data_IF_017334039903
#
_entry.id   IF_017334039903
#
_cell.length_a   1.000
_cell.length_b   1.000
_cell.length_c   1.000
_cell.angle_alpha   90.00
_cell.angle_beta   90.00
_cell.angle_gamma   90.00
#
_symmetry.space_group_name_H-M   'P 1'
#
loop_
_entity.id
_entity.type
_entity.pdbx_description
1 polymer ?
#
# COMPACT_ATOMS: atom_id res chain seq x y z
N UNK A 1 21.91 -0.90 35.03
CA UNK A 1 21.11 0.62 34.29
C UNK A 1 22.16 0.80 32.94
N UNK A 2 23.39 1.34 33.15
CA UNK A 2 24.74 1.50 31.98
C UNK A 2 24.47 0.02 30.99
N UNK A 3 24.52 -1.29 31.33
CA UNK A 3 24.94 -2.26 30.63
C UNK A 3 23.48 -2.62 29.68
N UNK A 4 22.59 -2.19 30.45
CA UNK A 4 21.13 -1.95 29.73
C UNK A 4 20.52 -0.99 28.23
N UNK A 5 21.13 0.10 29.02
CA UNK A 5 20.90 0.98 28.16
C UNK A 5 21.98 0.93 27.01
N UNK A 6 22.93 0.43 26.79
CA UNK A 6 24.47 0.04 25.99
C UNK A 6 23.48 -1.11 25.23
N UNK A 7 22.74 -1.88 25.45
CA UNK A 7 22.23 -3.30 25.25
C UNK A 7 21.22 -2.88 24.31
N UNK A 8 20.47 -2.19 24.59
CA UNK A 8 19.18 -1.57 24.14
C UNK A 8 19.44 -0.71 22.85
N UNK A 9 20.13 0.03 23.11
CA UNK A 9 21.11 0.60 21.68
C UNK A 9 21.47 0.25 21.04
N UNK A 10 22.19 -1.11 21.10
CA UNK A 10 22.59 -2.11 20.25
C UNK A 10 21.82 -2.76 19.39
N UNK A 11 20.89 -3.34 20.16
CA UNK A 11 19.37 -4.37 19.44
C UNK A 11 18.70 -3.13 18.88
N UNK A 12 18.81 -2.11 19.18
CA UNK A 12 17.88 -0.84 17.92
C UNK A 12 18.61 -0.68 16.73
N UNK A 13 19.72 -0.15 16.74
CA UNK A 13 21.06 -0.47 15.66
C UNK A 13 21.05 -1.89 15.03
N UNK A 14 20.59 -2.94 15.88
CA UNK A 14 20.52 -3.66 14.55
C UNK A 14 18.90 -4.09 13.79
N UNK A 15 18.36 -3.68 14.56
CA UNK A 15 17.02 -3.86 14.01
C UNK A 15 16.80 -2.65 12.93
N UNK A 16 17.10 -1.96 13.24
CA UNK A 16 17.29 -0.84 11.68
C UNK A 16 18.28 -1.09 11.08
N UNK A 17 19.55 -1.99 11.37
CA UNK A 17 20.15 -2.47 9.92
C UNK A 17 19.27 -3.34 9.05
N UNK A 18 18.44 -4.21 9.87
CA UNK A 18 17.84 -5.43 9.09
C UNK A 18 16.53 -4.84 8.72
N UNK A 19 16.14 -3.57 9.18
CA UNK A 19 14.75 -2.97 7.71
C UNK A 19 15.46 -2.37 7.22
N UNK A 20 16.49 -1.89 7.32
CA UNK A 20 16.97 -0.99 5.91
C UNK A 20 17.86 -2.37 4.92
N UNK A 21 18.03 -3.18 5.27
CA UNK A 21 18.43 -4.39 4.30
C UNK A 21 17.13 -5.14 4.01
N UNK A 22 16.10 -5.17 4.58
CA UNK A 22 14.89 -6.02 4.02
C UNK A 22 14.46 -4.93 3.07
N UNK A 23 14.07 -3.71 2.97
CA UNK A 23 13.53 -2.66 2.23
C UNK A 23 14.66 -2.73 0.79
N UNK A 24 15.63 -2.45 1.42
CA UNK A 24 16.62 -2.35 -0.23
C UNK A 24 16.77 -3.42 -1.42
N UNK A 25 16.45 -4.83 -0.08
CA UNK A 25 16.58 -5.94 -1.27
C UNK A 25 15.57 -6.66 -1.63
N UNK A 26 14.26 -6.60 -1.13
CA UNK A 26 13.14 -6.29 -1.77
C UNK A 26 12.61 -5.19 -2.80
N UNK A 27 13.37 -4.45 -2.71
CA UNK A 27 12.73 -3.07 -3.18
C UNK A 27 13.67 -3.15 -4.55
N UNK A 28 14.92 -3.81 -4.88
CA UNK A 28 16.12 -4.09 -5.46
C UNK A 28 15.25 -5.03 -6.59
N UNK A 29 14.87 -6.13 -5.64
CA UNK A 29 14.31 -7.38 -6.28
C UNK A 29 12.83 -6.74 -7.41
N UNK A 30 12.36 -6.51 -6.68
CA UNK A 30 10.68 -5.95 -7.37
C UNK A 30 10.94 -5.21 -8.66
N UNK A 31 11.86 -4.01 -7.95
CA UNK A 31 11.90 -3.12 -9.74
C UNK A 31 12.78 -3.99 -10.70
N UNK A 32 13.90 -4.89 -10.80
CA UNK A 32 14.64 -5.43 -11.76
C UNK A 32 13.87 -6.44 -11.97
N UNK A 33 13.20 -7.63 -11.45
CA UNK A 33 12.70 -8.96 -11.19
C UNK A 33 11.05 -9.00 -11.65
N UNK A 34 10.59 -7.46 -11.14
CA UNK A 34 8.75 -7.59 -11.29
C UNK A 34 8.03 -6.44 -11.96
N UNK A 35 9.13 -5.80 -13.27
CA UNK A 35 8.73 -4.98 -13.44
C UNK A 35 7.73 -4.88 -14.30
N UNK A 36 7.24 -5.96 -15.08
CA UNK A 36 6.15 -6.50 -15.89
C UNK A 36 4.95 -6.47 -14.93
N UNK A 37 5.02 -6.27 -13.74
CA UNK A 37 3.79 -6.51 -12.90
C UNK A 37 3.83 -4.85 -12.19
N UNK A 38 2.66 -4.34 -12.54
CA UNK A 38 2.42 -2.42 -12.10
C UNK A 38 2.69 -2.42 -10.34
N UNK A 39 1.84 -2.76 -10.29
CA UNK A 39 1.54 -3.26 -8.55
C UNK A 39 3.19 -3.69 -7.62
N UNK A 40 3.78 -4.70 -7.98
CA UNK A 40 4.91 -5.03 -7.66
C UNK A 40 5.86 -3.98 -7.64
N UNK A 41 6.24 -3.44 -9.08
CA UNK A 41 6.93 -2.37 -9.28
C UNK A 41 6.66 -1.29 -8.57
N UNK A 42 5.78 -1.06 -8.34
CA UNK A 42 5.30 0.29 -7.50
C UNK A 42 5.86 -0.21 -6.23
N UNK A 43 5.07 -1.27 -5.72
CA UNK A 43 5.86 -1.72 -4.40
C UNK A 43 7.35 -1.67 -4.32
N UNK A 44 8.01 -2.27 -5.21
CA UNK A 44 9.50 -2.24 -5.54
C UNK A 44 9.89 -0.62 -5.37
N UNK A 45 9.35 0.14 -6.02
CA UNK A 45 10.00 1.72 -6.00
C UNK A 45 9.85 2.26 -4.76
N UNK A 46 8.72 1.68 -3.83
CA UNK A 46 8.55 2.37 -2.57
C UNK A 46 9.42 1.83 -1.45
N UNK A 47 9.55 0.34 -1.56
CA UNK A 47 10.58 -0.34 -0.56
C UNK A 47 12.00 0.19 -0.86
N UNK A 48 13.11 0.70 -1.96
CA UNK A 48 13.87 1.13 -2.24
C UNK A 48 14.06 2.70 -1.72
N UNK A 49 12.60 3.83 -1.87
CA UNK A 49 12.40 4.96 -1.17
C UNK A 49 12.67 4.60 0.31
N UNK A 50 11.81 3.57 0.71
CA UNK A 50 11.87 3.61 2.45
C UNK A 50 13.40 2.93 3.29
N UNK A 51 14.06 2.04 2.24
CA UNK A 51 15.06 1.85 2.68
C UNK A 51 16.77 3.08 2.12
N UNK A 52 16.09 4.01 1.60
CA UNK A 52 16.92 4.94 1.69
C UNK A 52 17.04 6.13 2.71
N UNK A 53 15.55 5.82 2.85
CA UNK A 53 15.22 7.00 4.42
C UNK A 53 15.70 6.08 5.21
N UNK A 54 15.36 5.14 5.49
CA UNK A 54 16.32 4.32 6.68
C UNK A 54 17.92 4.18 6.93
N UNK A 55 18.34 4.43 5.54
CA UNK A 55 19.62 4.99 5.69
C UNK A 55 20.24 5.95 5.63
N UNK A 56 19.57 7.02 5.59
CA UNK A 56 19.85 8.88 6.26
C UNK A 56 19.46 8.64 7.41
N UNK A 57 18.90 7.82 8.07
CA UNK A 57 18.67 7.43 9.70
C UNK A 57 19.91 7.79 10.13
N UNK A 58 20.92 7.03 9.53
CA UNK A 58 22.40 6.99 10.55
C UNK A 58 23.19 8.24 10.40
N UNK A 59 22.62 9.25 9.72
CA UNK A 59 23.00 10.54 9.90
C UNK A 59 22.95 11.28 11.43
N UNK A 60 21.84 10.44 11.67
CA UNK A 60 21.47 11.07 13.12
C UNK A 60 22.02 10.26 14.25
N UNK A 61 23.14 9.60 14.12
CA UNK A 61 24.27 9.08 14.72
C UNK A 61 25.63 9.96 14.89
N UNK A 62 25.64 10.76 13.88
CA UNK A 62 26.71 11.98 14.10
C UNK A 62 26.15 13.47 14.85
N UNK A 63 27.26 13.44 16.30
CA UNK A 63 26.69 14.11 16.64
C UNK A 63 26.47 15.80 16.40
N UNK A 64 27.22 16.01 15.93
CA UNK A 64 26.43 17.66 14.98
C UNK A 64 25.10 17.80 13.91
N UNK A 65 24.41 16.23 13.96
CA UNK A 65 23.41 16.67 13.30
C UNK A 65 22.27 15.91 14.02
N UNK A 66 22.39 14.70 15.18
CA UNK A 66 21.75 14.02 16.34
C UNK A 66 21.48 14.90 17.10
N UNK A 67 22.51 15.51 17.89
CA UNK A 67 21.98 16.68 18.49
C UNK A 67 21.07 18.36 18.28
N UNK A 68 21.62 18.28 17.42
CA UNK A 68 20.65 19.09 16.64
C UNK A 68 19.22 19.06 16.43
N UNK A 69 18.40 19.89 16.90
CA UNK A 69 16.84 19.80 16.56
C UNK A 69 16.56 20.23 15.03
N UNK A 70 17.22 20.92 14.60
CA UNK A 70 17.12 21.47 13.49
C UNK A 70 17.29 20.73 12.28
N UNK A 71 18.36 19.82 12.56
CA UNK A 71 18.79 18.93 11.34
C UNK A 71 17.76 17.74 11.73
N UNK A 72 17.82 17.30 12.52
CA UNK A 72 16.94 16.13 13.21
C UNK A 72 15.47 16.08 12.89
N UNK A 73 15.28 17.25 12.83
CA UNK A 73 13.72 17.80 12.07
C UNK A 73 13.15 17.80 10.90
N UNK A 74 14.58 17.88 10.11
CA UNK A 74 14.88 18.09 8.79
C UNK A 74 14.80 16.59 7.94
N UNK A 75 15.33 15.38 8.74
CA UNK A 75 15.17 14.55 8.36
C UNK A 75 14.21 13.63 8.21
N UNK A 76 13.36 13.84 10.08
CA UNK A 76 12.24 13.46 10.02
C UNK A 76 11.50 14.03 9.22
N UNK A 77 10.94 15.24 8.60
CA UNK A 77 10.27 15.78 7.38
C UNK A 77 10.30 15.23 6.28
N UNK A 78 11.84 14.40 5.87
CA UNK A 78 11.96 13.89 4.84
C UNK A 78 11.08 12.20 4.78
N UNK A 79 11.25 11.58 5.89
CA UNK A 79 10.29 10.69 6.28
C UNK A 79 8.66 10.79 5.69
N UNK A 80 8.36 11.64 5.95
CA UNK A 80 7.15 11.90 5.68
C UNK A 80 6.34 11.84 4.34
N UNK A 81 7.71 11.94 3.55
CA UNK A 81 7.50 11.54 1.86
C UNK A 81 6.94 10.43 1.51
N UNK A 82 7.09 9.41 2.40
CA UNK A 82 7.16 7.65 1.87
C UNK A 82 5.55 7.78 2.15
N UNK A 83 4.43 8.42 2.90
CA UNK A 83 3.25 8.84 3.46
C UNK A 83 2.43 8.53 2.37
N UNK A 84 2.49 9.38 1.39
CA UNK A 84 1.61 9.06 0.56
C UNK A 84 1.94 8.13 -0.46
N UNK A 85 2.82 7.72 -1.18
CA UNK A 85 3.29 6.98 -2.16
C UNK A 85 2.73 5.71 -1.36
N UNK A 86 2.66 5.26 0.15
CA UNK A 86 2.11 4.19 0.55
C UNK A 86 0.69 4.17 0.39
N UNK A 87 0.06 5.07 0.05
CA UNK A 87 -1.15 5.75 -0.31
C UNK A 87 -1.84 4.94 -1.64
N UNK A 88 -0.92 5.71 -2.21
CA UNK A 88 -1.06 5.22 -3.84
C UNK A 88 -0.91 4.00 -3.73
N UNK A 89 0.05 3.15 -3.54
CA UNK A 89 0.19 1.79 -3.60
C UNK A 89 -1.34 1.11 -2.77
N UNK A 90 -1.41 1.21 -2.08
CA UNK A 90 -2.60 0.29 -1.82
C UNK A 90 -4.02 0.88 -2.53
N UNK A 91 -4.08 1.98 -3.09
CA UNK A 91 -5.07 2.12 -3.51
C UNK A 91 -4.80 2.06 -5.24
N UNK A 92 -3.80 1.77 -5.61
CA UNK A 92 -3.12 1.15 -7.06
C UNK A 92 -3.78 -0.48 -6.85
N UNK A 93 -3.66 -1.42 -5.71
CA UNK A 93 -4.14 -2.67 -5.23
C UNK A 93 -5.74 -2.57 -5.44
N UNK A 94 -6.52 -1.97 -5.04
CA UNK A 94 -7.73 -1.53 -5.47
C UNK A 94 -8.32 -0.92 -6.47
N UNK A 95 -7.99 -0.14 -7.28
CA UNK A 95 -7.78 0.18 -8.51
C UNK A 95 -6.67 0.30 -9.59
N UNK A 96 -6.20 -0.78 -10.45
CA UNK A 96 -5.36 -0.44 -11.17
C UNK A 96 -5.62 0.39 -11.93
N UNK A 97 -4.49 1.25 -12.27
CA UNK A 97 -4.27 2.34 -12.68
C UNK A 97 -4.31 3.96 -12.28
N UNK A 98 -4.70 3.65 -11.09
CA UNK A 98 -4.74 4.58 -9.75
C UNK A 98 -3.47 5.72 -9.67
N UNK A 99 -2.84 5.02 -9.56
CA UNK A 99 -1.01 5.55 -9.06
C UNK A 99 -0.27 6.13 -10.53
N UNK A 100 -0.92 7.33 -11.07
CA UNK A 100 -0.31 8.18 -12.05
C UNK A 100 0.86 9.07 -11.04
N UNK A 101 1.57 9.40 -12.23
CA UNK A 101 2.67 10.23 -12.11
C UNK A 101 2.04 12.13 -11.25
N UNK A 102 1.10 11.77 -12.26
CA UNK A 102 0.21 13.63 -11.98
C UNK A 102 -0.05 12.98 -10.45
N UNK A 103 -0.76 12.14 -9.88
CA UNK A 103 -1.45 12.00 -8.74
C UNK A 103 -0.17 11.71 -7.84
N UNK A 104 1.01 11.37 -7.77
CA UNK A 104 2.06 11.26 -7.02
C UNK A 104 2.50 12.90 -6.46
N UNK A 105 2.57 13.29 -7.94
CA UNK A 105 3.09 14.74 -7.45
C UNK A 105 1.87 15.17 -7.01
N UNK A 106 1.08 15.14 -7.09
CA UNK A 106 -0.25 16.36 -6.57
C UNK A 106 -0.06 15.79 -4.79
N UNK A 107 -0.39 14.42 -4.63
CA UNK A 107 -0.23 14.05 -3.14
C UNK A 107 1.37 14.61 -2.47
N UNK A 108 2.74 14.85 -2.80
CA UNK A 108 3.85 14.80 -2.51
C UNK A 108 4.16 16.75 -2.33
N UNK A 109 3.66 17.57 -3.17
CA UNK A 109 3.77 18.50 -3.08
C UNK A 109 3.79 19.29 -1.83
N UNK A 110 2.84 18.85 -1.34
CA UNK A 110 2.23 19.76 0.33
C UNK A 110 3.30 19.02 1.12
N UNK A 111 3.74 18.23 1.04
CA UNK A 111 4.81 17.52 2.26
C UNK A 111 6.51 18.27 1.60
N UNK A 112 6.69 18.38 0.33
CA UNK A 112 7.90 18.84 -0.24
C UNK A 112 7.84 20.39 0.29
N UNK A 113 6.54 21.04 0.07
CA UNK A 113 6.37 22.47 0.98
C UNK A 113 7.01 23.00 2.23
N UNK A 114 5.95 21.91 3.07
CA UNK A 114 6.69 22.02 4.80
C UNK A 114 7.87 21.82 4.98
N UNK A 115 8.28 20.93 4.38
CA UNK A 115 9.98 20.14 4.34
C UNK A 115 10.27 21.32 3.97
N UNK A 116 10.50 22.08 2.70
CA UNK A 116 11.41 23.52 2.64
C UNK A 116 10.84 24.48 3.04
N UNK A 117 9.69 25.15 3.72
CA UNK A 117 9.03 25.92 4.63
C UNK A 117 10.10 26.03 5.84
N UNK A 118 9.83 24.66 6.16
CA UNK A 118 10.60 24.52 7.89
C UNK A 118 12.41 24.65 7.63
N UNK A 119 12.94 24.52 5.85
CA UNK A 119 14.05 24.49 5.97
C UNK A 119 14.99 25.93 6.07
N UNK A 120 13.63 26.72 5.43
CA UNK A 120 13.95 28.32 5.46
C UNK A 120 13.35 29.09 6.84
N UNK A 121 12.61 28.48 7.38
CA UNK A 121 12.14 29.35 8.43
C UNK A 121 12.69 28.40 9.74
N UNK A 122 13.02 27.25 10.18
CA UNK A 122 13.38 26.57 11.88
C UNK A 122 11.94 26.85 12.56
N UNK A 123 10.80 26.82 11.78
CA UNK A 123 9.25 26.93 12.55
C UNK A 123 9.09 25.56 13.15
N UNK A 124 8.95 25.46 14.63
CA UNK A 124 8.47 24.19 14.47
C UNK A 124 6.99 23.46 14.52
N UNK A 125 6.26 24.92 14.37
CA UNK A 125 4.97 24.93 13.88
C UNK A 125 4.88 24.26 12.91
N UNK A 126 6.06 24.51 11.84
CA UNK A 126 5.56 24.05 10.53
C UNK A 126 5.99 22.62 10.34
N UNK A 127 6.91 22.17 11.03
CA UNK A 127 6.98 20.58 11.24
C UNK A 127 5.52 20.30 11.98
N UNK A 128 5.30 20.43 13.35
CA UNK A 128 3.99 20.20 13.68
C UNK A 128 2.40 20.00 12.62
N UNK A 129 2.49 21.00 11.89
CA UNK A 129 1.70 21.05 10.86
C UNK A 129 1.80 20.06 9.56
N UNK A 130 3.16 20.14 9.75
CA UNK A 130 3.36 18.70 8.35
C UNK A 130 2.87 17.01 9.38
N UNK A 131 2.90 17.08 10.48
CA UNK A 131 2.91 15.48 10.95
C UNK A 131 1.30 15.19 11.18
N UNK A 132 0.61 16.80 11.84
CA UNK A 132 -1.08 16.97 11.90
C UNK A 132 -1.79 16.52 10.28
N UNK A 133 -0.74 17.02 9.21
CA UNK A 133 -1.26 16.99 7.48
C UNK A 133 -1.42 14.98 7.48
N UNK A 134 0.41 14.83 7.62
CA UNK A 134 0.24 13.21 7.39
C UNK A 134 -0.65 12.23 7.76
N UNK A 135 -1.10 12.80 9.20
CA UNK A 135 -1.92 12.00 10.03
C UNK A 135 -3.26 11.94 10.02
N UNK A 136 -3.75 13.30 9.20
CA UNK A 136 -5.12 13.39 8.55
C UNK A 136 -5.07 12.65 7.54
N UNK A 137 -4.20 13.02 6.41
CA UNK A 137 -3.96 12.25 5.23
C UNK A 137 -4.35 10.65 5.58
N UNK A 138 -3.27 10.33 6.42
CA UNK A 138 -3.36 8.68 6.88
C UNK A 138 -4.50 8.06 7.48
N UNK A 139 -5.37 9.08 8.00
CA UNK A 139 -6.57 8.33 8.87
C UNK A 139 -7.77 8.45 7.75
N UNK A 140 -8.06 9.55 6.61
CA UNK A 140 -8.89 9.07 5.26
C UNK A 140 -8.48 8.30 4.26
N UNK A 141 -7.29 7.98 4.55
CA UNK A 141 -6.93 6.73 3.22
C UNK A 141 -7.13 5.51 3.99
N UNK A 142 -7.32 5.61 5.52
CA UNK A 142 -7.36 4.50 5.80
C UNK A 142 -8.94 3.74 5.66
N UNK A 143 -9.52 4.99 6.39
CA UNK A 143 -10.95 4.70 5.91
C UNK A 143 -11.64 4.73 4.33
N UNK A 144 -11.21 5.58 3.67
CA UNK A 144 -11.38 5.07 2.45
C UNK A 144 -11.34 3.31 1.94
N UNK A 145 -9.90 3.46 2.23
CA UNK A 145 -9.56 1.65 1.86
C UNK A 145 -10.32 0.64 2.26
N UNK A 146 -10.85 1.18 3.66
CA UNK A 146 -11.71 -0.05 4.22
C UNK A 146 -13.16 -0.30 3.71
N UNK A 147 -13.33 1.00 3.01
CA UNK A 147 -15.16 0.75 2.56
C UNK A 147 -14.24 0.43 0.64
N UNK A 148 -13.81 1.24 0.29
CA UNK A 148 -13.36 -0.05 -1.20
C UNK A 148 -12.96 -1.15 -1.07
N UNK A 149 -11.87 -1.95 0.27
CA UNK A 149 -12.23 -3.13 0.07
C UNK A 149 -13.21 -4.20 0.30
N UNK A 150 -13.95 -3.80 0.66
CA UNK A 150 -15.07 -4.15 1.15
C UNK A 150 -15.98 -4.21 0.23
N UNK A 151 -16.40 -3.14 -0.90
CA UNK A 151 -16.59 -3.24 -1.84
C UNK A 151 -16.29 -3.78 -3.19
N UNK A 152 -14.81 -4.02 -3.29
CA UNK A 152 -14.27 -4.77 -4.30
C UNK A 152 -14.05 -6.22 -4.13
N UNK A 153 -14.18 -6.54 -2.37
CA UNK A 153 -14.63 -7.91 -2.49
C UNK A 153 -15.96 -8.76 -2.53
N UNK A 154 -16.92 -7.48 -2.34
CA UNK A 154 -18.19 -8.13 -2.77
C UNK A 154 -18.42 -7.96 -4.06
N UNK A 155 -17.40 -7.50 -4.88
CA UNK A 155 -18.20 -7.60 -6.33
C UNK A 155 -16.89 -8.49 -7.06
N UNK A 156 -16.18 -8.93 -6.64
CA UNK A 156 -15.25 -10.38 -7.05
C UNK A 156 -15.84 -11.84 -6.73
N UNK A 157 -16.68 -11.78 -4.98
CA UNK A 157 -17.47 -12.67 -4.69
C UNK A 157 -18.46 -12.83 -5.94
N UNK A 158 -18.95 -11.94 -5.92
CA UNK A 158 -20.32 -11.82 -7.04
C UNK A 158 -20.44 -11.94 -8.42
N UNK A 159 -18.87 -11.47 -8.74
CA UNK A 159 -18.68 -12.28 -10.44
C UNK A 159 -17.80 -13.29 -10.80
N UNK A 160 -17.07 -13.81 -9.57
CA UNK A 160 -15.95 -14.82 -10.06
C UNK A 160 -16.03 -15.93 -8.78
N UNK A 161 -16.03 -17.31 -9.58
CA UNK A 161 -16.24 -18.56 -9.10
C UNK A 161 -15.20 -18.90 -8.08
N UNK A 162 -13.70 -18.16 -8.45
CA UNK A 162 -12.37 -18.61 -7.25
C UNK A 162 -12.49 -17.19 -6.90
N UNK A 163 -12.16 -16.99 -5.23
CA UNK A 163 -11.94 -15.62 -4.73
C UNK A 163 -10.75 -15.75 -4.14
N UNK A 164 -9.98 -17.04 -3.73
CA UNK A 164 -9.05 -17.18 -2.84
C UNK A 164 -7.35 -16.09 -3.04
N UNK A 165 -7.16 -15.58 -4.78
CA UNK A 165 -5.93 -15.81 -4.64
C UNK A 165 -6.47 -14.17 -4.72
N UNK A 166 -7.66 -13.62 -5.53
CA UNK A 166 -8.10 -12.72 -6.06
C UNK A 166 -8.49 -11.82 -4.81
N UNK A 167 -9.16 -12.27 -3.69
CA UNK A 167 -10.23 -11.24 -2.46
C UNK A 167 -8.52 -10.77 -2.08
N UNK A 168 -8.77 -9.43 -1.32
CA UNK A 168 -7.82 -8.76 -1.05
C UNK A 168 -8.25 -8.69 0.74
N UNK A 169 -9.00 -9.63 0.93
CA UNK A 169 -9.54 -9.07 2.63
C UNK A 169 -7.85 -9.29 3.33
N UNK A 170 -6.74 -9.71 2.73
CA UNK A 170 -5.39 -9.71 3.66
C UNK A 170 -5.50 -8.08 3.92
N UNK A 171 -5.79 -7.42 3.59
CA UNK A 171 -5.55 -5.63 3.18
C UNK A 171 -6.24 -5.71 4.70
N UNK A 172 -7.71 -5.70 4.88
CA UNK A 172 -8.20 -4.96 5.83
C UNK A 172 -7.61 -5.98 6.78
N UNK A 173 -6.87 -7.14 6.97
CA UNK A 173 -6.12 -7.55 8.27
C UNK A 173 -4.54 -6.80 8.81
N UNK A 174 -4.70 -6.33 7.77
CA UNK A 174 -3.16 -5.87 7.43
C UNK A 174 -3.32 -4.37 8.35
N UNK A 175 -4.75 -3.69 8.86
CA UNK A 175 -4.87 -2.48 9.12
C UNK A 175 -4.45 -2.51 10.63
N UNK A 176 -4.69 -3.24 11.44
CA UNK A 176 -4.83 -3.77 12.83
C UNK A 176 -3.07 -3.60 13.12
N UNK A 177 -1.98 -3.87 12.04
CA UNK A 177 -0.95 -3.55 12.03
C UNK A 177 -0.40 -2.47 11.59
N UNK A 178 -0.87 -2.02 10.26
CA UNK A 178 -0.79 -0.35 10.30
C UNK A 178 -1.05 0.57 11.49
N UNK A 179 -2.02 0.11 11.99
CA UNK A 179 -2.34 1.12 13.40
C UNK A 179 -1.28 1.24 14.27
N UNK A 180 -0.83 0.31 14.53
CA UNK A 180 0.43 -0.10 15.80
C UNK A 180 1.63 0.35 14.68
N UNK A 181 1.73 0.58 13.86
CA UNK A 181 2.94 1.29 12.85
C UNK A 181 2.62 2.47 13.25
N UNK A 182 1.62 2.83 12.75
CA UNK A 182 1.22 4.72 12.49
C UNK A 182 1.40 5.46 13.99
N UNK A 183 0.98 4.15 15.13
CA UNK A 183 0.93 5.42 16.65
C UNK A 183 2.44 5.15 17.04
N UNK A 184 3.31 3.63 16.63
CA UNK A 184 4.72 4.00 17.02
C UNK A 184 5.58 4.84 16.11
N UNK A 185 5.35 5.61 15.25
CA UNK A 185 5.61 6.48 14.12
C UNK A 185 5.52 7.63 15.07
N UNK A 186 3.98 7.74 15.52
CA UNK A 186 3.86 9.12 15.76
C UNK A 186 4.40 9.40 17.12
N UNK A 187 4.74 8.30 17.86
CA UNK A 187 5.91 8.42 19.45
C UNK A 187 6.94 8.89 18.60
N UNK A 188 7.43 8.00 17.66
CA UNK A 188 8.80 8.69 17.23
C UNK A 188 9.10 10.31 17.13
N UNK A 189 7.72 10.86 16.22
CA UNK A 189 7.94 12.36 16.08
C UNK A 189 7.72 13.22 17.27
N UNK A 190 7.40 12.46 18.16
CA UNK A 190 7.60 13.23 19.44
C UNK A 190 8.52 13.03 20.47
N UNK A 191 9.24 11.96 20.48
CA UNK A 191 9.93 11.18 21.62
C UNK A 191 11.34 10.52 20.74
N UNK A 192 12.47 11.01 21.12
CA UNK A 192 13.38 10.15 20.87
C UNK A 192 13.58 9.54 21.88
N UNK A 193 13.69 8.05 21.35
CA UNK A 193 14.33 6.86 22.23
C UNK A 193 14.36 5.47 21.37
N UNK A 194 15.18 5.13 21.87
CA UNK A 194 15.82 4.04 21.63
C UNK A 194 14.67 2.87 21.06
N UNK A 195 13.83 2.62 22.45
CA UNK A 195 13.00 1.53 22.40
C UNK A 195 12.03 1.97 21.50
N UNK A 196 11.69 2.99 21.43
CA UNK A 196 10.82 3.83 20.31
C UNK A 196 11.35 3.47 18.52
N UNK A 197 12.13 3.98 18.58
CA UNK A 197 13.46 3.13 17.26
C UNK A 197 13.07 1.96 17.03
N UNK A 198 13.09 1.59 17.63
CA UNK A 198 13.10 0.02 17.59
C UNK A 198 11.86 -0.78 17.49
N UNK A 199 10.76 -0.42 17.91
CA UNK A 199 9.30 -0.99 18.00
C UNK A 199 8.85 -0.35 16.56
N UNK A 200 9.26 0.86 16.09
CA UNK A 200 9.04 1.37 14.66
C UNK A 200 9.75 0.78 13.73
N UNK A 201 10.76 0.05 13.65
CA UNK A 201 11.19 -0.42 12.95
C UNK A 201 10.84 -1.85 12.50
N UNK A 202 10.70 -2.93 13.71
CA UNK A 202 9.93 -3.73 14.04
C UNK A 202 8.40 -3.71 13.50
N UNK A 203 7.49 -2.88 13.87
CA UNK A 203 6.34 -2.82 13.76
C UNK A 203 6.25 -2.54 12.07
N UNK A 204 7.03 -1.82 11.21
CA UNK A 204 7.08 -1.29 9.87
C UNK A 204 7.91 -2.51 9.35
N UNK A 205 8.68 -3.28 9.41
CA UNK A 205 8.91 -4.45 8.83
C UNK A 205 7.76 -5.84 8.97
N UNK A 206 7.57 -5.84 9.83
CA UNK A 206 6.72 -7.02 9.80
C UNK A 206 5.09 -6.17 9.16
N UNK A 207 4.50 -5.19 9.39
CA UNK A 207 3.80 -4.77 8.30
C UNK A 207 4.05 -4.92 6.37
N UNK A 208 5.27 -4.91 6.25
CA UNK A 208 5.47 -4.46 4.70
C UNK A 208 6.24 -5.94 4.42
N UNK A 209 6.56 -6.84 5.02
CA UNK A 209 6.44 -8.50 5.11
C UNK A 209 5.29 -8.89 4.49
N UNK A 210 4.09 -8.27 5.50
CA UNK A 210 2.54 -8.96 5.30
C UNK A 210 2.36 -8.44 4.06
N UNK A 211 2.59 -7.49 3.54
CA UNK A 211 2.38 -7.07 2.46
C UNK A 211 2.74 -7.49 0.90
N UNK A 212 3.86 -7.36 1.14
CA UNK A 212 4.67 -8.33 0.31
C UNK A 212 4.27 -9.63 0.25
N UNK A 213 4.02 -10.61 1.16
CA UNK A 213 3.79 -12.00 1.09
C UNK A 213 2.62 -12.10 0.43
N UNK A 214 1.56 -11.24 0.65
CA UNK A 214 0.29 -11.52 -0.05
C UNK A 214 0.44 -10.64 -1.44
N UNK A 215 1.00 -9.16 -1.73
CA UNK A 215 1.03 -9.09 -2.86
C UNK A 215 1.97 -9.61 -3.85
N UNK A 216 2.60 -11.10 -3.43
CA UNK A 216 3.04 -11.67 -4.36
C UNK A 216 2.69 -12.89 -4.71
N UNK A 217 1.44 -13.26 -3.87
CA UNK A 217 0.68 -14.20 -4.15
C UNK A 217 -1.12 -13.80 -4.83
N UNK A 218 -0.99 -12.44 -4.85
CA UNK A 218 -2.26 -12.12 -5.28
C UNK A 218 -2.04 -12.13 -7.01
N UNK A 219 -3.25 -12.71 -7.34
CA UNK A 219 -3.41 -12.72 -8.88
C UNK A 219 -3.97 -11.33 -9.19
N UNK A 220 -3.55 -10.39 -10.13
CA UNK A 220 -3.92 -9.09 -10.28
C UNK A 220 -4.74 -9.25 -11.17
N UNK A 221 -6.05 -8.87 -11.42
CA UNK A 221 -6.75 -9.18 -12.58
C UNK A 221 -7.43 -7.62 -13.45
N UNK A 222 -6.75 -7.06 -14.63
CA UNK A 222 -6.80 -5.91 -15.06
C UNK A 222 -8.37 -5.13 -14.88
N UNK A 223 -9.33 -6.14 -15.22
CA UNK A 223 -10.38 -5.61 -15.58
C UNK A 223 -11.38 -5.28 -14.45
N UNK A 224 -11.03 -4.76 -12.96
CA UNK A 224 -11.59 -4.22 -12.04
C UNK A 224 -11.64 -2.41 -12.12
N UNK A 225 -11.49 -2.03 -13.12
CA UNK A 225 -11.63 -1.07 -13.60
C UNK A 225 -13.40 -0.83 -13.85
N UNK A 226 -13.94 -1.80 -14.25
CA UNK A 226 -15.60 -2.18 -14.90
C UNK A 226 -16.43 -2.04 -13.67
N UNK A 227 -16.21 -1.70 -12.46
CA UNK A 227 -16.93 -1.52 -11.20
C UNK A 227 -17.72 -0.53 -11.19
N UNK A 228 -17.17 0.54 -12.55
CA UNK A 228 -17.91 1.60 -12.23
C UNK A 228 -19.08 1.93 -13.44
N UNK A 229 -19.06 0.96 -14.75
CA UNK A 229 -20.23 1.16 -15.37
C UNK A 229 -20.90 -0.01 -15.29
N UNK A 230 -21.19 -0.96 -14.66
CA UNK A 230 -22.27 -2.04 -14.55
C UNK A 230 -23.33 -1.69 -13.80
N UNK A 231 -23.35 -0.27 -13.07
CA UNK A 231 -24.68 0.44 -12.61
C UNK A 231 -26.15 0.65 -13.61
N UNK A 232 -25.58 0.53 -15.07
CA UNK A 232 -26.79 0.18 -15.73
C UNK A 232 -27.43 -0.88 -16.13
N UNK A 233 -28.05 -1.04 -16.04
CA UNK A 233 -29.45 -1.63 -16.24
C UNK A 233 -29.53 -2.51 -17.87
N UNK A 234 -28.90 -4.32 -17.21
CA UNK A 234 -29.55 -5.33 -18.00
C UNK A 234 -30.86 -5.62 -17.46
N UNK A 235 -32.27 -5.63 -18.26
CA UNK A 235 -33.11 -6.11 -18.57
C UNK A 235 -33.50 -6.92 -18.07
N UNK A 236 -34.01 -7.67 -16.54
CA UNK A 236 -34.00 -8.80 -16.31
C UNK A 236 -35.30 -9.65 -17.37
N UNK A 237 -36.00 -9.34 -18.41
CA UNK A 237 -36.41 -10.06 -19.00
C UNK A 237 -35.77 -10.50 -20.04
N UNK A 238 -34.48 -10.11 -20.50
CA UNK A 238 -33.55 -10.72 -21.07
C UNK A 238 -33.13 -12.18 -20.56
N UNK A 239 -32.25 -11.92 -19.45
CA UNK A 239 -32.22 -13.14 -18.57
C UNK A 239 -32.59 -14.61 -18.37
N UNK A 240 -33.76 -14.25 -18.45
CA UNK A 240 -35.00 -15.36 -18.14
C UNK A 240 -35.03 -16.21 -19.58
N UNK A 241 -35.34 -15.95 -20.89
CA UNK A 241 -35.26 -16.66 -21.99
C UNK A 241 -33.89 -16.92 -22.61
N UNK A 242 -32.71 -16.84 -21.64
CA UNK A 242 -31.23 -17.02 -22.32
C UNK A 242 -30.85 -18.44 -21.25
N UNK A 243 -31.28 -18.15 -20.09
CA UNK A 243 -31.08 -19.25 -18.85
C UNK A 243 -30.75 -20.45 -19.04
N UNK A 244 -31.37 -21.46 -19.89
CA UNK A 244 -31.52 -22.35 -20.70
C UNK A 244 -30.49 -22.67 -21.59
N UNK A 245 -30.57 -21.84 -22.86
CA UNK A 245 -29.08 -21.88 -23.61
C UNK A 245 -27.50 -21.58 -23.07
N UNK A 246 -27.48 -20.62 -22.09
CA UNK A 246 -26.60 -20.42 -21.49
C UNK A 246 -25.77 -21.86 -20.33
N UNK A 247 -27.16 -22.46 -19.47
CA UNK A 247 -26.47 -23.50 -18.87
C UNK A 247 -26.18 -24.71 -19.53
N UNK A 248 -26.66 -24.81 -20.90
CA UNK A 248 -26.20 -26.17 -22.03
C UNK A 248 -24.72 -25.83 -22.83
N UNK A 249 -24.82 -24.32 -23.01
CA UNK A 249 -23.09 -23.54 -23.99
C UNK A 249 -22.30 -23.77 -22.41
N UNK A 250 -22.37 -23.44 -20.99
CA UNK A 250 -21.43 -23.61 -19.61
C UNK A 250 -21.25 -25.25 -19.73
N UNK A 251 -22.08 -26.06 -20.16
CA UNK A 251 -21.87 -27.90 -19.58
C UNK A 251 -21.40 -28.13 -20.76
N UNK A 252 -21.40 -27.51 -22.29
CA UNK A 252 -21.27 -28.01 -23.63
C UNK A 252 -19.48 -27.97 -23.67
N UNK A 253 -19.24 -26.64 -23.37
CA UNK A 253 -18.01 -26.22 -22.80
C UNK A 253 -17.00 -26.32 -22.22
N UNK A 254 -17.55 -27.26 -20.83
CA UNK A 254 -17.06 -27.30 -19.66
C UNK A 254 -16.42 -26.31 -19.16
N UNK A 255 -17.06 -25.15 -18.84
CA UNK A 255 -16.72 -23.57 -18.78
C UNK A 255 -16.33 -23.58 -17.06
N UNK A 256 -17.66 -24.29 -16.46
CA UNK A 256 -17.60 -24.65 -14.62
C UNK A 256 -16.50 -25.24 -14.64
N UNK A 257 -15.19 -25.79 -15.31
CA UNK A 257 -14.13 -26.07 -14.91
C UNK A 257 -13.43 -25.06 -14.77
N UNK A 258 -13.17 -23.66 -15.32
CA UNK A 258 -12.15 -22.70 -15.22
C UNK A 258 -12.68 -21.92 -14.09
N UNK A 259 -11.89 -22.17 -12.98
CA UNK A 259 -12.08 -21.54 -12.08
C UNK A 259 -11.64 -19.43 -12.19
N UNK A 260 -11.33 -19.07 -13.00
CA UNK A 260 -11.13 -17.94 -12.96
C UNK A 260 -12.04 -17.09 -14.10
N UNK A 261 -12.98 -18.12 -14.73
CA UNK A 261 -14.60 -17.68 -15.45
C UNK A 261 -15.58 -16.72 -14.44
N UNK A 262 -15.31 -15.24 -15.50
CA UNK A 262 -15.99 -14.37 -14.64
C UNK A 262 -17.83 -14.18 -15.38
N UNK A 263 -18.48 -13.17 -14.80
CA UNK A 263 -19.90 -13.11 -15.88
C UNK A 263 -19.74 -12.04 -16.86
N UNK A 264 -18.40 -11.18 -16.90
CA UNK A 264 -18.22 -10.61 -17.77
C UNK A 264 -17.79 -11.40 -19.09
N UNK A 265 -16.94 -12.34 -18.84
CA UNK A 265 -16.53 -13.51 -19.82
C UNK A 265 -17.40 -14.43 -20.25
N UNK A 266 -18.68 -15.04 -19.93
CA UNK A 266 -19.57 -15.69 -20.02
C UNK A 266 -20.36 -14.35 -21.17
N UNK A 267 -20.93 -13.27 -20.93
CA UNK A 267 -21.41 -12.39 -21.13
C UNK A 267 -20.76 -11.72 -22.88
N UNK A 268 -19.43 -11.65 -22.68
CA UNK A 268 -18.99 -11.73 -24.04
C UNK A 268 -18.99 -12.60 -25.08
N UNK A 269 -18.91 -14.25 -24.62
CA UNK A 269 -19.09 -15.15 -25.22
C UNK A 269 -20.47 -15.75 -25.58
N UNK A 270 -21.03 -15.00 -25.10
CA UNK A 270 -22.98 -14.69 -25.67
C UNK A 270 -23.44 -14.16 -26.05
N UNK A 271 -22.88 -13.18 -26.32
CA UNK A 271 -22.48 -11.74 -27.30
C UNK A 271 -22.35 -12.75 -28.23
N UNK A 272 -21.37 -13.12 -28.72
CA UNK A 272 -20.75 -14.03 -29.78
C UNK A 272 -21.72 -15.04 -30.33
N UNK A 273 -22.33 -15.40 -29.69
CA UNK A 273 -23.87 -16.44 -30.27
C UNK A 273 -24.67 -16.19 -30.73
N UNK A 274 -25.20 -14.89 -30.43
CA UNK A 274 -26.48 -14.19 -30.65
C UNK A 274 -26.04 -13.42 -32.12
N UNK A 275 -24.53 -13.18 -32.58
CA UNK A 275 -24.51 -12.30 -33.53
C UNK A 275 -24.24 -13.95 -35.04
N UNK A 276 -24.44 -15.11 -34.36
CA UNK A 276 -24.13 -16.00 -35.53
C UNK A 276 -25.98 -16.26 -35.81
#
# INVERSE_FOLDING_TARGET
>A
MILDTLFIESLSNFVHGLSTAFFLYFGINLVFFRATNRPLFILGCLFCLWGVQDLKDLLLYIDTIGDSPYYSTILLSIDMWAVPLCALFLLEILSPGFATLRRVLLFELPLVLFTVVYIMTGLFEVYMSSVVYTTVVCALVVLFIIVRVRRYNRYMRDNYSYTERINVQWLMNSMAILAVCLLSWLYVCTNVSHLGDMFYYISSTVLWAVVLYYSLRQEWIPQAQDMESEETGVSRNFVSQMGGKLEEYIREKELYLNPKLSLSDLAVEMLSLIHI
#
